data_IF_458854324591
#
_entry.id   IF_458854324591
#
_cell.length_a   1.000
_cell.length_b   1.000
_cell.length_c   1.000
_cell.angle_alpha   90.00
_cell.angle_beta   90.00
_cell.angle_gamma   90.00
#
_symmetry.space_group_name_H-M   'P 1'
#
loop_
_entity.id
_entity.type
_entity.pdbx_description
1 polymer ?
#
# COMPACT_ATOMS: atom_id res chain seq x y z
N UNK A 1 45.77 -2.31 -36.83
CA UNK A 1 44.67 -3.36 -37.14
C UNK A 1 43.78 -2.94 -35.70
N UNK A 2 42.60 -1.17 -35.83
CA UNK A 2 41.42 -1.31 -34.92
C UNK A 2 40.23 -1.53 -35.26
N UNK A 3 40.21 -2.19 -34.12
CA UNK A 3 38.71 -2.74 -33.94
C UNK A 3 37.68 -1.48 -33.43
N UNK A 4 36.43 -1.52 -34.07
CA UNK A 4 35.70 -0.81 -33.72
C UNK A 4 34.59 -1.13 -32.38
N UNK A 5 34.73 -0.18 -31.36
CA UNK A 5 33.98 -0.15 -30.17
C UNK A 5 32.79 0.09 -30.73
N UNK A 6 31.58 -1.09 -30.76
CA UNK A 6 30.24 -0.79 -30.84
C UNK A 6 29.51 -0.65 -29.00
N UNK A 7 29.35 0.45 -29.57
CA UNK A 7 28.61 0.95 -28.49
C UNK A 7 27.07 0.43 -28.20
N UNK A 8 26.62 -0.60 -27.63
CA UNK A 8 25.43 -1.22 -27.28
C UNK A 8 24.47 -0.28 -26.83
N UNK A 9 23.45 1.14 -27.71
CA UNK A 9 22.76 2.25 -26.68
C UNK A 9 21.64 0.87 -26.15
N UNK A 10 22.20 0.65 -24.74
CA UNK A 10 20.61 -0.09 -23.32
C UNK A 10 19.84 0.77 -23.84
N UNK A 11 18.48 0.72 -24.70
CA UNK A 11 17.43 0.85 -24.94
C UNK A 11 17.04 1.26 -22.76
N UNK A 12 16.55 2.23 -22.71
CA UNK A 12 16.75 2.67 -21.32
C UNK A 12 14.87 1.70 -21.37
N UNK A 13 14.49 0.67 -20.29
CA UNK A 13 13.03 0.33 -20.03
C UNK A 13 12.60 1.70 -19.59
N UNK A 14 11.10 2.38 -20.62
CA UNK A 14 10.29 2.91 -19.71
C UNK A 14 9.61 2.65 -18.92
N UNK A 15 9.28 3.36 -17.64
CA UNK A 15 8.47 3.03 -17.07
C UNK A 15 7.34 2.75 -17.10
N UNK A 16 6.35 1.97 -16.73
CA UNK A 16 5.24 1.85 -17.23
C UNK A 16 4.16 2.87 -17.34
N UNK A 17 4.21 3.14 -16.03
CA UNK A 17 3.38 4.59 -15.87
C UNK A 17 4.38 5.50 -15.19
N UNK A 18 5.15 6.16 -16.04
CA UNK A 18 5.91 6.90 -15.89
C UNK A 18 5.33 8.81 -15.07
N UNK A 19 4.26 8.57 -15.44
CA UNK A 19 2.84 9.82 -14.88
C UNK A 19 1.79 9.37 -14.24
N UNK A 20 1.13 10.29 -13.37
CA UNK A 20 -0.57 10.56 -12.55
C UNK A 20 -1.14 10.46 -14.14
N UNK A 21 -1.85 9.76 -14.22
CA UNK A 21 -3.11 9.50 -15.41
C UNK A 21 -4.04 10.30 -14.74
N UNK A 22 -5.05 10.51 -15.81
CA UNK A 22 -6.35 11.54 -14.84
C UNK A 22 -7.02 10.98 -13.66
N UNK A 23 -7.18 11.60 -13.14
CA UNK A 23 -8.01 11.44 -11.71
C UNK A 23 -9.07 10.02 -11.57
N UNK A 24 -9.88 9.97 -12.85
CA UNK A 24 -10.99 9.47 -12.92
C UNK A 24 -10.79 8.13 -13.59
N UNK A 25 -9.71 7.83 -13.63
CA UNK A 25 -8.80 6.33 -13.70
C UNK A 25 -8.60 5.90 -12.30
N UNK A 26 -8.39 6.68 -11.38
CA UNK A 26 -7.77 5.87 -9.98
C UNK A 26 -9.52 5.57 -9.05
N UNK A 27 -10.84 6.88 -9.54
CA UNK A 27 -11.80 6.29 -9.11
C UNK A 27 -12.52 5.47 -9.34
N UNK A 28 -12.93 4.80 -7.85
CA UNK A 28 -14.51 3.72 -8.53
C UNK A 28 -15.75 3.96 -9.29
N UNK A 29 -16.15 3.29 -9.70
CA UNK A 29 -17.52 3.72 -10.04
C UNK A 29 -18.66 4.42 -9.38
N UNK A 30 -19.00 4.46 -8.02
CA UNK A 30 -19.57 4.48 -7.23
C UNK A 30 -19.11 4.13 -5.66
N UNK A 31 -19.45 5.34 -4.69
CA UNK A 31 -18.78 4.89 -3.46
C UNK A 31 -19.12 3.78 -2.62
N UNK A 32 -20.65 3.00 -3.36
CA UNK A 32 -20.85 1.92 -2.35
C UNK A 32 -20.11 0.91 -3.15
N UNK A 33 -19.17 0.66 -4.83
CA UNK A 33 -18.33 -0.21 -4.79
C UNK A 33 -16.72 0.21 -4.24
N UNK A 34 -16.65 1.00 -3.55
CA UNK A 34 -15.52 1.44 -2.66
C UNK A 34 -15.60 0.79 -1.88
N UNK A 35 -17.10 0.84 -0.85
CA UNK A 35 -16.94 1.05 0.85
C UNK A 35 -16.62 -1.04 0.55
N UNK A 36 -17.47 -1.25 -0.35
CA UNK A 36 -17.85 -2.76 -0.61
C UNK A 36 -16.26 -3.54 -0.66
N UNK A 37 -15.64 -3.20 -1.68
CA UNK A 37 -14.19 -3.61 -2.09
C UNK A 37 -13.12 -2.91 -0.59
N UNK A 38 -12.94 -2.26 -0.14
CA UNK A 38 -12.46 -2.02 1.25
C UNK A 38 -12.71 -2.92 2.52
N UNK A 39 -13.64 -3.03 2.62
CA UNK A 39 -14.37 -4.07 3.84
C UNK A 39 -13.92 -5.38 3.76
N UNK A 40 -13.66 -5.77 2.18
CA UNK A 40 -13.17 -7.20 2.06
C UNK A 40 -11.58 -7.26 2.63
N UNK A 41 -10.72 -5.94 2.78
CA UNK A 41 -9.45 -6.12 3.30
C UNK A 41 -9.53 -7.34 4.45
N UNK A 42 -10.64 -7.31 5.29
CA UNK A 42 -10.29 -8.08 6.70
C UNK A 42 -11.76 -8.87 6.79
N UNK A 43 -11.83 -9.72 7.40
CA UNK A 43 -12.76 -10.67 8.34
C UNK A 43 -13.98 -9.88 8.49
N UNK A 44 -15.02 -10.13 7.62
CA UNK A 44 -16.64 -9.59 8.48
C UNK A 44 -16.71 -8.72 9.59
N UNK A 45 -16.40 -9.85 10.95
CA UNK A 45 -15.68 -9.75 12.18
C UNK A 45 -15.55 -8.49 12.61
N UNK A 46 -14.52 -7.81 11.71
CA UNK A 46 -13.67 -6.61 11.95
C UNK A 46 -13.95 -5.67 10.73
N UNK A 47 -14.11 -5.48 9.52
CA UNK A 47 -14.75 -5.07 8.71
C UNK A 47 -16.18 -4.56 8.66
N UNK A 48 -17.03 -5.24 9.52
CA UNK A 48 -18.56 -4.40 9.38
C UNK A 48 -18.61 -3.23 10.28
N UNK A 49 -17.72 -3.23 11.18
CA UNK A 49 -17.87 -1.95 12.02
C UNK A 49 -16.75 -1.21 12.42
N UNK A 50 -15.92 -1.09 11.06
CA UNK A 50 -15.02 -0.46 10.81
C UNK A 50 -15.12 0.80 10.46
N UNK A 51 -14.49 2.00 10.30
CA UNK A 51 -14.52 3.05 9.41
C UNK A 51 -14.56 2.86 8.00
N UNK A 52 -15.19 3.52 7.36
CA UNK A 52 -14.51 3.23 5.81
C UNK A 52 -14.69 4.50 5.76
N UNK A 53 -13.45 5.15 4.98
CA UNK A 53 -13.24 6.01 3.90
C UNK A 53 -12.80 5.85 2.29
N UNK A 54 -12.86 6.60 1.86
CA UNK A 54 -13.41 6.29 0.45
C UNK A 54 -12.67 8.00 -0.28
N UNK A 55 -11.68 7.66 -1.89
CA UNK A 55 -11.20 8.07 -2.26
C UNK A 55 -12.46 9.35 -3.10
N UNK A 56 -12.10 10.39 -2.86
CA UNK A 56 -13.18 11.36 -4.07
C UNK A 56 -12.33 12.17 -5.06
N UNK A 57 -12.86 13.64 -5.71
CA UNK A 57 -12.18 14.32 -5.80
C UNK A 57 -10.92 15.08 -5.64
N UNK A 58 -11.14 15.35 -4.20
CA UNK A 58 -10.51 16.17 -3.19
C UNK A 58 -9.78 15.06 -2.00
N UNK A 59 -9.31 13.66 -2.06
CA UNK A 59 -8.86 12.72 -0.98
C UNK A 59 -9.73 12.28 -0.85
N UNK A 60 -9.72 11.13 0.58
CA UNK A 60 -10.11 10.57 0.92
C UNK A 60 -11.16 11.42 1.84
N UNK A 61 -12.23 10.77 2.14
CA UNK A 61 -13.36 10.98 3.30
C UNK A 61 -14.29 9.97 3.81
N UNK A 62 -14.08 10.36 5.01
CA UNK A 62 -15.06 9.19 5.51
C UNK A 62 -16.74 8.38 4.92
N UNK A 63 -16.75 7.58 4.83
CA UNK A 63 -17.95 7.17 4.16
C UNK A 63 -19.06 6.41 5.07
N UNK A 64 -18.13 5.96 5.98
CA UNK A 64 -19.18 4.66 6.69
C UNK A 64 -18.54 5.19 8.54
N UNK A 65 -18.80 5.57 9.49
CA UNK A 65 -18.04 5.89 10.64
C UNK A 65 -18.23 4.57 10.87
N UNK A 66 -16.69 4.06 12.09
CA UNK A 66 -16.76 2.73 12.67
C UNK A 66 -16.76 3.04 14.23
N UNK A 67 -16.74 1.92 15.19
CA UNK A 67 -17.21 1.69 16.15
C UNK A 67 -16.23 0.51 16.96
N UNK A 68 -15.47 0.09 16.01
CA UNK A 68 -14.74 -1.09 16.80
C UNK A 68 -12.81 -0.35 16.59
N UNK A 69 -12.39 0.83 16.02
CA UNK A 69 -11.20 1.16 15.90
C UNK A 69 -10.55 0.91 14.85
N UNK A 70 -11.10 0.16 13.85
CA UNK A 70 -10.41 0.01 12.60
C UNK A 70 -10.65 0.32 11.70
N UNK A 71 -9.97 1.40 11.12
CA UNK A 71 -9.96 1.78 10.01
C UNK A 71 -9.91 0.93 8.40
N UNK A 72 -10.68 1.20 7.48
CA UNK A 72 -11.11 0.01 6.04
C UNK A 72 -10.69 1.20 4.97
N UNK A 73 -9.97 0.93 4.04
CA UNK A 73 -9.71 2.05 2.76
C UNK A 73 -9.13 0.96 1.55
N UNK A 74 -9.48 1.22 -0.09
CA UNK A 74 -8.93 1.34 -0.68
C UNK A 74 -7.91 1.74 -1.52
N UNK A 75 -6.70 1.43 -1.07
CA UNK A 75 -4.86 2.44 -0.84
C UNK A 75 -5.06 2.43 -2.75
N UNK A 76 -4.19 3.52 -3.43
CA UNK A 76 -4.02 3.68 -4.85
C UNK A 76 -2.29 3.43 -4.36
N UNK A 77 -2.37 3.74 -6.08
CA UNK A 77 -1.03 3.18 -6.14
C UNK A 77 0.57 4.11 -5.62
N UNK A 78 -0.14 4.89 -5.08
CA UNK A 78 1.06 6.25 -4.64
C UNK A 78 1.22 6.03 -3.28
N UNK A 79 0.39 5.39 -2.68
CA UNK A 79 0.69 4.32 -1.38
C UNK A 79 1.87 3.27 -1.25
N UNK A 80 2.50 3.23 -2.45
CA UNK A 80 3.37 1.87 -2.25
C UNK A 80 4.67 3.19 -2.59
N UNK A 81 6.11 2.70 -2.00
CA UNK A 81 7.21 3.44 -2.07
C UNK A 81 7.30 4.19 -3.58
N UNK A 82 7.79 5.00 -3.79
CA UNK A 82 8.09 6.32 -5.09
C UNK A 82 9.34 5.43 -6.25
N UNK A 83 10.05 4.49 -5.56
CA UNK A 83 11.32 3.99 -6.57
C UNK A 83 10.14 2.69 -7.16
N UNK A 84 8.57 2.11 -6.68
CA UNK A 84 8.09 1.62 -7.51
C UNK A 84 7.61 1.82 -8.99
N UNK A 85 8.18 0.71 -9.51
CA UNK A 85 7.34 1.20 -10.88
C UNK A 85 6.15 1.16 -11.42
N UNK A 86 4.81 0.67 -10.49
CA UNK A 86 3.42 0.68 -9.94
C UNK A 86 3.04 2.04 -9.27
N UNK A 87 4.24 3.06 -9.24
CA UNK A 87 3.51 4.35 -8.27
C UNK A 87 2.61 5.31 -8.80
N UNK A 88 2.03 4.92 -10.58
CA UNK A 88 1.56 5.93 -11.14
C UNK A 88 0.44 4.76 -11.82
N UNK A 89 0.38 3.51 -11.27
CA UNK A 89 -0.69 2.55 -12.06
C UNK A 89 -1.97 3.30 -11.52
N UNK A 90 -2.93 3.68 -12.52
CA UNK A 90 -3.99 4.03 -12.33
C UNK A 90 -5.02 2.67 -12.01
N UNK A 91 -4.99 1.48 -12.34
CA UNK A 91 -5.53 0.22 -12.00
C UNK A 91 -5.25 -0.45 -10.56
N UNK A 92 -4.36 0.05 -9.73
CA UNK A 92 -4.19 -0.76 -8.24
C UNK A 92 -5.24 -0.10 -7.40
N UNK A 93 -5.57 -1.00 -6.89
CA UNK A 93 -6.60 -1.39 -5.83
C UNK A 93 -5.91 -2.39 -4.86
N UNK A 94 -5.84 -1.40 -3.39
CA UNK A 94 -4.89 -2.10 -2.78
C UNK A 94 -5.99 -2.01 -1.40
N UNK A 95 -6.93 -3.31 -0.79
CA UNK A 95 -8.17 -2.70 0.28
C UNK A 95 -7.23 -3.53 1.28
N UNK A 96 -7.26 -2.23 2.20
CA UNK A 96 -6.41 -2.19 3.77
C UNK A 96 -7.81 -2.31 4.77
N UNK A 97 -7.42 -2.88 5.92
CA UNK A 97 -8.20 -2.49 7.25
C UNK A 97 -6.93 -2.24 8.47
N UNK A 98 -6.46 -0.90 8.80
CA UNK A 98 -5.83 -0.61 9.80
C UNK A 98 -6.26 -1.05 10.75
N UNK A 99 -5.68 -1.71 12.14
CA UNK A 99 -5.97 -1.54 13.56
C UNK A 99 -5.50 -0.15 13.92
N UNK A 100 -6.17 0.59 14.86
CA UNK A 100 -6.30 1.93 15.50
C UNK A 100 -4.59 2.76 15.68
N UNK A 101 -3.74 1.63 16.24
CA UNK A 101 -2.54 1.93 16.50
C UNK A 101 -2.27 2.68 14.56
N UNK A 102 -2.58 2.20 13.96
CA UNK A 102 -1.97 1.98 12.58
C UNK A 102 -3.20 3.13 11.39
N UNK A 103 -4.34 3.26 12.15
CA UNK A 103 -5.40 4.25 11.48
C UNK A 103 -4.53 5.50 11.74
N UNK A 104 -4.22 5.71 13.29
CA UNK A 104 -3.84 7.06 13.69
C UNK A 104 -2.26 7.63 13.62
N UNK A 105 -1.28 6.16 12.97
CA UNK A 105 -0.06 6.65 12.90
C UNK A 105 0.83 6.33 11.50
N UNK A 106 0.57 5.42 10.40
CA UNK A 106 0.58 4.86 9.50
C UNK A 106 -0.19 5.61 7.80
N UNK A 107 -1.13 5.38 8.87
CA UNK A 107 -2.49 6.30 7.50
C UNK A 107 -2.15 7.69 7.48
N UNK A 108 -2.11 8.44 8.06
CA UNK A 108 -1.58 9.78 7.66
C UNK A 108 -0.68 10.05 6.71
N UNK A 109 0.55 8.76 6.77
CA UNK A 109 1.36 9.20 5.59
C UNK A 109 0.54 8.76 4.37
N UNK A 110 -0.11 7.85 4.06
CA UNK A 110 -1.06 7.53 3.22
C UNK A 110 -1.76 8.83 2.58
N UNK A 111 -2.55 9.08 3.50
CA UNK A 111 -3.50 10.46 3.31
C UNK A 111 -2.89 11.50 2.82
N UNK A 112 -1.34 11.75 3.05
CA UNK A 112 -0.91 13.24 2.77
C UNK A 112 -0.17 12.52 1.48
N UNK A 113 0.48 12.00 1.31
CA UNK A 113 0.70 11.54 -0.33
C UNK A 113 -0.23 11.09 -1.54
N UNK A 114 -1.71 10.93 -0.55
CA UNK A 114 -2.61 11.35 -2.11
C UNK A 114 -3.00 12.61 -2.06
N UNK A 115 -2.91 13.74 -1.16
CA UNK A 115 -2.94 14.71 -1.41
C UNK A 115 -1.88 15.73 -2.03
N UNK A 116 -1.12 15.18 -1.99
CA UNK A 116 0.58 15.76 -2.57
C UNK A 116 0.41 15.33 -4.13
N UNK A 117 0.20 13.72 -4.31
CA UNK A 117 -0.65 13.37 -5.21
C UNK A 117 -1.40 14.33 -6.79
N UNK A 118 -2.81 14.36 -5.90
CA UNK A 118 -3.96 15.28 -6.45
C UNK A 118 -3.61 16.64 -6.38
N UNK A 119 -2.50 16.89 -5.68
CA UNK A 119 -2.06 18.26 -6.56
C UNK A 119 -0.89 18.51 -7.18
N UNK A 120 -1.06 17.40 -8.16
CA UNK A 120 0.18 17.31 -9.73
C UNK A 120 1.55 17.34 -8.82
N UNK A 121 1.80 16.76 -7.59
CA UNK A 121 3.11 17.10 -7.05
C UNK A 121 3.90 15.32 -7.60
N UNK A 122 5.17 15.53 -8.08
CA UNK A 122 6.38 14.58 -9.19
C UNK A 122 6.16 13.15 -7.72
N UNK A 123 6.89 12.17 -8.15
CA UNK A 123 7.54 11.19 -6.84
C UNK A 123 8.36 11.84 -5.60
N UNK A 124 9.27 12.84 -6.51
CA UNK A 124 10.46 13.43 -5.91
C UNK A 124 9.62 14.26 -4.81
N UNK A 125 8.85 15.32 -5.10
CA UNK A 125 8.51 16.18 -4.28
C UNK A 125 7.28 15.83 -3.17
N UNK A 126 6.92 14.06 -3.66
CA UNK A 126 5.98 13.45 -2.39
C UNK A 126 6.83 13.16 -1.53
N UNK A 127 8.18 12.01 -2.48
CA UNK A 127 9.24 11.53 -0.95
C UNK A 127 9.70 12.58 -0.31
N UNK A 128 10.22 14.11 -0.70
CA UNK A 128 11.06 14.88 0.35
C UNK A 128 10.16 15.83 1.36
N UNK A 129 8.65 15.75 0.69
CA UNK A 129 7.87 16.37 1.37
C UNK A 129 7.15 15.61 2.68
N UNK A 130 6.89 14.30 2.28
CA UNK A 130 6.69 13.01 3.61
C UNK A 130 7.64 12.70 4.44
N UNK A 131 9.03 12.87 3.48
CA UNK A 131 10.45 12.77 4.47
C UNK A 131 10.47 14.10 6.02
N UNK A 132 10.39 15.06 4.99
CA UNK A 132 10.42 16.53 6.21
C UNK A 132 9.06 16.81 7.00
N UNK A 133 7.84 15.91 6.95
CA UNK A 133 6.86 15.97 7.87
C UNK A 133 6.92 15.23 8.58
N UNK A 134 8.14 13.89 8.62
CA UNK A 134 8.39 13.15 9.64
C UNK A 134 9.67 13.74 10.34
N UNK A 135 10.83 14.31 9.91
CA UNK A 135 11.58 15.53 10.45
C UNK A 135 10.66 15.73 11.48
N UNK A 136 9.55 16.86 10.84
CA UNK A 136 9.57 17.89 11.39
C UNK A 136 8.08 17.57 12.70
N UNK A 137 7.80 15.95 12.74
CA UNK A 137 6.81 15.76 13.48
C UNK A 137 5.19 15.99 13.04
N UNK A 138 5.09 16.45 11.61
CA UNK A 138 3.78 16.81 11.67
C UNK A 138 3.15 15.61 11.14
N UNK A 139 3.73 14.91 10.65
CA UNK A 139 3.50 13.04 10.76
C UNK A 139 3.66 12.29 12.24
N UNK A 140 2.71 12.23 12.93
CA UNK A 140 2.84 11.27 14.03
C UNK A 140 3.95 10.13 14.13
N UNK A 141 4.43 9.85 14.93
CA UNK A 141 5.40 8.27 15.15
C UNK A 141 4.60 7.19 15.46
N UNK A 142 5.17 6.19 14.39
CA UNK A 142 4.37 5.13 13.95
C UNK A 142 4.37 4.41 15.49
N UNK A 143 3.08 4.50 16.08
CA UNK A 143 2.70 3.17 17.39
C UNK A 143 3.09 1.93 17.20
N UNK A 144 3.94 1.33 18.11
CA UNK A 144 3.94 0.27 18.51
C UNK A 144 2.77 -0.79 18.52
N UNK A 145 3.02 -2.32 17.79
CA UNK A 145 1.69 -2.96 17.25
C UNK A 145 0.63 -2.31 16.32
N UNK A 146 1.09 -1.40 15.83
CA UNK A 146 0.06 -0.87 14.42
C UNK A 146 0.42 -2.11 12.93
N UNK A 147 -0.78 -2.48 12.90
CA UNK A 147 -1.12 -3.63 11.25
C UNK A 147 -2.05 -3.55 10.96
N UNK A 148 -2.09 -4.12 9.72
CA UNK A 148 -3.17 -4.17 8.88
C UNK A 148 -3.59 -5.37 8.32
N UNK A 149 -4.82 -5.74 7.78
CA UNK A 149 -5.14 -6.39 7.00
C UNK A 149 -5.25 -6.61 5.37
N UNK A 150 -5.14 -7.41 5.23
CA UNK A 150 -4.70 -7.34 3.35
C UNK A 150 -5.01 -8.82 2.61
N UNK A 151 -6.93 -9.08 3.09
CA UNK A 151 -7.24 -10.88 2.76
C UNK A 151 -7.81 -10.78 1.49
N UNK A 152 -7.97 -9.72 0.62
CA UNK A 152 -8.84 -9.59 -0.25
C UNK A 152 -8.51 -10.17 -1.73
N UNK A 153 -9.42 -10.77 -1.98
CA UNK A 153 -9.21 -11.40 -3.58
C UNK A 153 -9.65 -10.67 -4.56
N UNK A 154 -10.05 -9.74 -4.01
CA UNK A 154 -10.25 -8.30 -5.18
C UNK A 154 -9.26 -7.59 -5.12
N UNK A 155 -8.22 -7.50 -4.73
CA UNK A 155 -6.97 -6.61 -4.42
C UNK A 155 -6.46 -7.00 -6.50
N UNK A 156 -5.90 -5.47 -6.82
CA UNK A 156 -5.02 -5.37 -7.75
C UNK A 156 -4.04 -4.45 -7.77
N UNK A 157 -2.57 -5.17 -7.45
CA UNK A 157 -1.23 -4.92 -6.96
C UNK A 157 -0.44 -4.31 -8.15
N UNK A 158 -0.26 -5.01 -9.11
CA UNK A 158 0.18 -4.92 -10.70
C UNK A 158 -0.12 -5.71 -12.11
N UNK A 159 0.37 -5.41 -13.21
CA UNK A 159 -0.07 -5.88 -13.77
C UNK A 159 0.69 -7.25 -14.60
N UNK A 160 1.45 -7.65 -13.28
CA UNK A 160 2.05 -8.82 -13.70
C UNK A 160 1.45 -10.08 -13.02
N UNK A 161 1.28 -9.80 -11.30
CA UNK A 161 0.74 -10.65 -10.98
C UNK A 161 -0.92 -10.48 -10.25
N UNK A 162 -1.30 -9.49 -10.70
CA UNK A 162 -2.24 -8.83 -10.31
C UNK A 162 -2.64 -8.72 -8.87
N UNK A 163 -3.02 -10.07 -8.29
CA UNK A 163 -3.23 -9.91 -6.80
C UNK A 163 -1.50 -10.74 -6.11
N UNK A 164 -1.57 -10.90 -4.84
CA UNK A 164 -0.58 -11.19 -3.69
C UNK A 164 -1.38 -12.27 -2.77
N UNK A 165 -1.01 -12.88 -2.11
CA UNK A 165 -1.30 -13.92 -0.98
C UNK A 165 -2.28 -12.89 0.34
N UNK A 166 -3.19 -13.71 0.52
CA UNK A 166 -4.26 -13.00 1.78
C UNK A 166 -2.94 -13.13 2.75
N UNK A 167 -2.63 -11.22 3.66
CA UNK A 167 -1.53 -11.61 4.26
C UNK A 167 -2.10 -10.27 5.53
N UNK A 168 -1.25 -10.39 6.89
CA UNK A 168 -0.96 -9.08 7.39
C UNK A 168 0.04 -8.70 7.01
N UNK A 169 0.02 -7.48 7.62
CA UNK A 169 1.23 -6.36 7.72
C UNK A 169 1.18 -5.63 9.32
N UNK A 170 2.46 -5.58 9.72
CA UNK A 170 3.23 -5.16 10.96
C UNK A 170 4.16 -4.08 10.88
N UNK A 171 4.03 -2.90 10.75
CA UNK A 171 4.52 -1.64 10.88
C UNK A 171 5.61 -1.62 11.92
N UNK A 172 6.66 -1.39 11.74
CA UNK A 172 7.81 -1.19 12.91
C UNK A 172 8.68 -0.26 12.41
N UNK A 173 8.59 0.83 13.15
CA UNK A 173 9.80 2.27 12.97
C UNK A 173 11.11 1.75 12.66
N UNK A 174 11.92 2.21 11.79
CA UNK A 174 13.26 2.23 11.18
C UNK A 174 13.38 0.69 10.55
N UNK A 175 14.75 0.15 10.86
CA UNK A 175 15.31 -1.57 9.92
C UNK A 175 15.34 -2.08 10.76
N UNK A 176 14.52 -3.06 10.70
CA UNK A 176 13.94 -4.06 11.83
C UNK A 176 13.82 -5.58 11.30
N UNK A 177 14.44 -5.44 10.05
CA UNK A 177 14.42 -7.02 9.31
C UNK A 177 14.68 -8.18 9.53
N UNK A 178 16.45 -7.85 10.26
CA UNK A 178 16.95 -8.65 10.75
C UNK A 178 16.50 -9.54 12.64
N UNK A 179 16.33 -8.58 13.37
CA UNK A 179 15.60 -8.87 14.78
C UNK A 179 14.13 -9.45 14.68
N UNK A 180 13.35 -9.63 13.53
CA UNK A 180 12.34 -10.60 13.08
C UNK A 180 12.57 -11.72 12.40
N UNK A 181 14.12 -11.85 12.18
CA UNK A 181 14.64 -12.81 11.36
C UNK A 181 13.52 -13.16 9.84
N UNK A 182 13.02 -12.30 9.49
CA UNK A 182 12.63 -12.02 8.09
C UNK A 182 13.79 -12.50 6.99
N UNK A 183 13.27 -12.62 6.10
CA UNK A 183 13.52 -13.73 4.74
C UNK A 183 14.78 -14.72 5.16
N UNK A 184 14.87 -15.21 5.90
CA UNK A 184 15.76 -16.15 6.12
C UNK A 184 14.98 -17.24 5.71
N UNK A 185 16.10 -18.32 5.77
CA UNK A 185 15.08 -20.06 5.10
C UNK A 185 14.58 -20.09 6.30
N UNK A 186 13.23 -20.50 5.30
CA UNK A 186 12.26 -21.33 6.14
C UNK A 186 11.51 -20.45 7.09
N UNK A 187 12.00 -18.56 6.64
CA UNK A 187 10.72 -17.94 7.71
C UNK A 187 10.16 -17.44 7.39
N UNK A 188 8.39 -17.94 7.78
CA UNK A 188 7.20 -16.94 6.98
C UNK A 188 7.35 -16.02 6.92
N UNK A 189 8.00 -14.74 7.70
CA UNK A 189 8.18 -13.51 7.66
C UNK A 189 8.89 -12.90 6.22
N UNK A 190 8.33 -12.03 5.73
CA UNK A 190 9.00 -11.23 4.98
C UNK A 190 8.88 -10.16 5.09
N UNK A 191 10.06 -9.10 4.58
CA UNK A 191 9.97 -7.44 5.30
C UNK A 191 9.99 -6.76 3.79
N UNK A 192 9.65 -5.76 3.69
CA UNK A 192 9.80 -4.75 2.86
C UNK A 192 10.29 -3.49 4.22
N UNK A 193 11.86 -2.78 3.18
CA UNK A 193 12.02 -1.99 4.41
C UNK A 193 11.81 -0.73 2.97
N UNK A 194 10.88 0.08 4.10
CA UNK A 194 10.81 2.07 3.00
C UNK A 194 11.63 3.20 4.05
N UNK A 195 12.74 3.55 3.65
CA UNK A 195 13.42 4.16 4.31
C UNK A 195 12.84 5.55 4.16
N UNK A 196 12.17 6.06 3.06
CA UNK A 196 11.79 7.07 2.88
C UNK A 196 10.24 7.68 4.24
N UNK A 197 9.49 6.68 4.35
CA UNK A 197 8.52 5.87 5.66
C UNK A 197 9.18 6.21 7.13
N UNK A 198 10.87 5.51 6.49
CA UNK A 198 10.77 5.08 8.05
C UNK A 198 10.57 3.95 8.59
N UNK A 199 9.97 3.16 8.16
CA UNK A 199 9.45 1.80 8.23
C UNK A 199 9.95 0.68 8.07
N UNK A 200 9.66 -0.51 8.90
CA UNK A 200 9.54 -1.76 8.23
C UNK A 200 8.27 -2.26 8.22
N UNK A 201 8.29 -2.70 6.82
CA UNK A 201 6.57 -3.43 6.47
C UNK A 201 7.17 -5.13 6.53
N UNK A 202 6.68 -5.89 7.74
CA UNK A 202 6.58 -7.24 7.45
C UNK A 202 5.27 -7.79 7.23
N UNK A 203 5.57 -9.00 6.34
CA UNK A 203 4.23 -9.54 5.82
C UNK A 203 4.23 -10.82 6.08
N UNK A 204 3.13 -11.45 6.63
CA UNK A 204 2.37 -13.02 7.09
C UNK A 204 1.82 -13.45 6.60
N UNK A 205 1.84 -14.32 5.14
CA UNK A 205 0.72 -14.94 4.35
C UNK A 205 -0.18 -15.62 5.21
N UNK A 206 -1.61 -15.89 5.44
CA UNK A 206 -2.39 -16.62 5.81
C UNK A 206 -3.19 -17.62 5.52
N UNK A 207 -3.27 -18.62 5.61
CA UNK A 207 -4.16 -19.79 4.92
C UNK A 207 -5.49 -19.38 4.63
N UNK A 208 -6.27 -17.93 4.86
CA UNK A 208 -7.36 -18.07 3.83
C UNK A 208 -7.56 -16.36 3.77
N UNK A 209 -8.72 -16.31 2.56
CA UNK A 209 -9.01 -15.38 2.44
C UNK A 209 -9.67 -14.16 3.21
N UNK A 210 -10.60 -13.22 3.17
CA UNK A 210 -11.32 -12.58 4.34
C UNK A 210 -12.42 -13.14 4.63
N UNK A 211 -13.12 -13.56 3.53
CA UNK A 211 -14.37 -14.28 2.90
C UNK A 211 -14.32 -15.74 3.61
N UNK A 212 -13.04 -16.42 4.08
CA UNK A 212 -13.31 -17.44 4.89
C UNK A 212 -12.51 -18.34 4.19
N UNK A 213 -12.70 -18.47 2.78
CA UNK A 213 -12.26 -19.72 1.91
C UNK A 213 -10.39 -19.76 1.94
N UNK A 214 -10.32 -21.02 1.90
CA UNK A 214 -8.96 -21.49 1.80
C UNK A 214 -7.81 -20.73 0.81
N UNK A 215 -6.76 -20.25 0.97
CA UNK A 215 -5.78 -19.58 0.17
C UNK A 215 -5.07 -21.20 -0.16
N UNK A 216 -5.44 -21.27 -1.55
CA UNK A 216 -4.71 -22.76 -1.96
C UNK A 216 -3.23 -22.08 -3.11
N UNK A 217 -1.80 -22.48 -2.64
CA UNK A 217 -0.99 -22.31 -3.52
C UNK A 217 -1.15 -23.23 -4.71
N UNK A 218 -1.89 -22.50 -5.95
CA UNK A 218 -1.65 -23.67 -7.38
C UNK A 218 -0.42 -23.85 -7.46
N UNK A 219 -0.44 -25.20 -7.34
CA UNK A 219 0.78 -25.42 -8.05
C UNK A 219 0.98 -25.03 -9.20
N UNK A 220 1.77 -24.66 -9.81
CA UNK A 220 2.44 -23.83 -11.12
C UNK A 220 3.28 -25.15 -11.29
#
# INVERSE_FOLDING_TARGET
MLLPFVLAAQAAVTAPYPAMAPLEKYLMPDQQSEIALARTAAPASISDEAEVMVLGREGYTTAVAGSNGFLCIVERSWGAGTDSPEFWNPKMRAPHCFNEAAARTFTPIFLMKTKLALAGKSKAEIAATTASALDTKELPALEPGAMCYMMSKQQYLNDEGKSWHPHLMFFVAGDAAKSWGADLPGSPIIAANDPEERVTIFMVVVGKWSDGTPFSHATH
#
